data_IF_121418762571
#
_entry.id   IF_121418762571
#
_cell.length_a   1.000
_cell.length_b   1.000
_cell.length_c   1.000
_cell.angle_alpha   90.00
_cell.angle_beta   90.00
_cell.angle_gamma   90.00
#
_symmetry.space_group_name_H-M   'P 1'
#
loop_
_entity.id
_entity.type
_entity.pdbx_description
1 polymer ?
#
# COMPACT_ATOMS: atom_id res chain seq x y z
N UNK A 1 7.22 22.92 -12.98
CA UNK A 1 8.30 23.17 -13.40
C UNK A 1 9.20 22.35 -12.27
N UNK A 2 9.71 21.15 -12.89
CA UNK A 2 10.98 20.14 -12.05
C UNK A 2 12.10 21.39 -11.93
N UNK A 3 12.45 21.70 -10.22
CA UNK A 3 13.80 21.69 -10.19
C UNK A 3 14.65 20.42 -10.45
N UNK A 4 15.93 21.22 -11.43
CA UNK A 4 16.45 19.83 -11.85
C UNK A 4 17.47 19.94 -10.71
N UNK A 5 17.62 20.37 -9.41
CA UNK A 5 18.54 20.07 -8.56
C UNK A 5 17.99 19.23 -7.43
N UNK A 6 16.16 18.81 -7.59
CA UNK A 6 15.49 17.76 -7.01
C UNK A 6 15.79 16.68 -7.22
N UNK A 7 16.44 15.70 -6.27
CA UNK A 7 16.52 13.88 -7.04
C UNK A 7 15.41 13.26 -6.77
N UNK A 8 14.81 12.44 -7.52
CA UNK A 8 13.68 11.71 -7.24
C UNK A 8 13.07 11.49 -6.24
N UNK A 9 11.76 11.79 -5.90
CA UNK A 9 11.41 10.91 -4.49
C UNK A 9 11.29 9.41 -4.52
N UNK A 10 12.29 8.52 -3.68
CA UNK A 10 12.28 7.41 -3.53
C UNK A 10 11.14 6.83 -2.66
N UNK A 11 10.03 5.98 -3.40
CA UNK A 11 8.94 4.94 -2.83
C UNK A 11 9.19 3.44 -3.13
N UNK A 12 9.17 2.82 -1.80
CA UNK A 12 9.43 1.70 -2.14
C UNK A 12 7.36 0.96 -2.07
N UNK A 13 7.83 -0.14 -3.18
CA UNK A 13 6.72 -0.68 -3.38
C UNK A 13 6.46 -2.22 -2.98
N UNK A 14 5.89 -2.39 -2.13
CA UNK A 14 5.45 -4.10 -1.35
C UNK A 14 5.60 -5.16 -2.95
N UNK A 15 6.54 -6.25 -3.28
CA UNK A 15 6.41 -7.10 -3.97
C UNK A 15 6.13 -8.25 -4.18
N UNK A 16 6.01 -8.83 -2.71
CA UNK A 16 5.72 -10.14 -2.65
C UNK A 16 4.52 -11.15 -4.00
N UNK A 17 3.37 -9.81 -3.69
CA UNK A 17 2.10 -10.66 -4.45
C UNK A 17 1.56 -9.48 -4.89
N UNK A 18 0.29 -9.82 -6.10
CA UNK A 18 -0.44 -8.96 -6.21
C UNK A 18 0.20 -7.53 -7.19
N UNK A 19 -0.51 -6.81 -7.50
CA UNK A 19 -0.60 -5.80 -8.95
C UNK A 19 0.30 -4.74 -7.98
N UNK A 20 1.90 -4.91 -8.00
CA UNK A 20 3.06 -4.53 -7.70
C UNK A 20 3.69 -3.36 -8.93
N UNK A 21 3.51 -4.37 -9.90
CA UNK A 21 3.73 -3.70 -11.12
C UNK A 21 2.94 -2.14 -12.13
N UNK A 22 2.01 -2.30 -11.72
CA UNK A 22 0.99 -1.27 -11.96
C UNK A 22 1.20 0.06 -11.16
N UNK A 23 1.87 -0.46 -9.89
CA UNK A 23 1.85 1.11 -9.05
C UNK A 23 3.41 1.40 -9.27
N UNK A 24 4.50 0.45 -9.48
CA UNK A 24 5.62 1.02 -10.51
C UNK A 24 5.66 1.39 -11.65
N UNK A 25 5.17 1.18 -12.24
CA UNK A 25 4.79 2.17 -13.99
C UNK A 25 4.00 3.23 -13.72
N UNK A 26 3.36 3.29 -12.27
CA UNK A 26 2.50 4.42 -12.22
C UNK A 26 3.57 5.92 -11.80
N UNK A 27 4.22 4.90 -10.58
CA UNK A 27 5.25 6.01 -9.94
C UNK A 27 6.77 6.47 -11.04
N UNK A 28 6.74 5.43 -12.20
CA UNK A 28 7.84 6.05 -12.88
C UNK A 28 7.14 6.45 -14.27
N UNK A 29 6.03 6.63 -14.47
CA UNK A 29 5.72 8.06 -14.88
C UNK A 29 5.86 9.07 -14.41
N UNK A 30 5.49 9.29 -13.25
CA UNK A 30 4.95 10.35 -12.32
C UNK A 30 6.62 11.02 -11.76
N UNK A 31 7.83 10.81 -12.07
CA UNK A 31 9.27 10.69 -12.39
C UNK A 31 10.09 10.78 -10.93
N UNK A 32 8.46 9.34 -10.07
CA UNK A 32 9.72 9.11 -8.83
C UNK A 32 10.92 7.71 -9.30
N UNK A 33 11.64 7.69 -8.12
CA UNK A 33 12.43 6.54 -7.81
C UNK A 33 11.54 5.27 -6.99
N UNK A 34 10.90 4.41 -8.13
CA UNK A 34 10.58 3.66 -7.66
C UNK A 34 11.37 2.18 -7.37
N UNK A 35 11.22 1.57 -5.82
CA UNK A 35 12.20 0.40 -5.75
C UNK A 35 10.95 -1.11 -5.09
N UNK A 36 11.16 -1.57 -5.56
CA UNK A 36 10.78 -3.26 -5.11
C UNK A 36 11.46 -3.67 -4.23
N UNK A 37 10.48 -3.64 -2.99
CA UNK A 37 10.43 -4.15 -1.77
C UNK A 37 10.48 -6.34 -1.82
N UNK A 38 11.44 -6.84 -2.00
CA UNK A 38 11.03 -8.20 -1.41
C UNK A 38 11.51 -9.27 -0.93
N UNK A 39 12.40 -8.28 0.15
CA UNK A 39 13.26 -8.99 0.72
C UNK A 39 13.77 -7.85 2.53
N UNK A 40 14.09 -8.63 3.26
CA UNK A 40 14.08 -7.19 4.71
C UNK A 40 15.67 -7.01 4.01
N UNK A 41 16.25 -6.64 3.65
CA UNK A 41 17.49 -6.11 2.96
C UNK A 41 17.44 -4.89 2.16
N UNK A 42 16.04 -5.07 1.65
CA UNK A 42 15.58 -3.68 0.35
C UNK A 42 15.00 -2.94 1.48
N UNK A 43 14.50 -3.30 2.88
CA UNK A 43 13.88 -2.11 3.71
C UNK A 43 15.19 -1.04 4.52
N UNK A 44 16.30 -1.55 3.98
CA UNK A 44 17.70 -0.95 4.23
C UNK A 44 17.50 0.76 3.58
N UNK A 45 16.68 0.73 2.48
CA UNK A 45 17.35 2.15 1.49
C UNK A 45 15.94 2.73 1.95
N UNK A 46 16.89 4.35 1.71
CA UNK A 46 16.48 5.50 2.53
C UNK A 46 14.94 5.60 1.51
N UNK A 47 13.93 5.30 2.22
CA UNK A 47 12.88 5.36 1.43
C UNK A 47 11.97 6.79 2.05
N UNK A 48 11.40 7.24 1.47
CA UNK A 48 10.28 8.32 1.70
C UNK A 48 9.36 8.70 1.97
N UNK A 49 8.31 6.84 0.65
CA UNK A 49 6.94 6.81 1.10
C UNK A 49 6.95 5.10 0.82
N UNK A 50 5.89 4.62 0.62
CA UNK A 50 5.52 3.13 1.04
C UNK A 50 4.21 3.18 -0.06
N UNK A 51 4.08 2.20 -0.69
CA UNK A 51 2.82 1.65 -1.48
C UNK A 51 2.95 0.10 -0.90
N UNK A 52 1.74 -0.35 -0.84
CA UNK A 52 1.03 -1.07 -0.22
C UNK A 52 0.20 -2.14 -1.42
N UNK A 53 0.30 -2.27 -2.01
CA UNK A 53 -0.78 -3.02 -3.56
C UNK A 53 -1.57 -3.37 -3.05
N UNK A 54 -2.51 -3.61 -4.03
CA UNK A 54 -3.87 -5.11 -4.06
C UNK A 54 -3.13 -6.18 -4.45
N UNK A 55 -4.03 -7.22 -3.78
CA UNK A 55 -3.79 -8.67 -4.21
C UNK A 55 -4.51 -9.66 -2.99
N UNK A 56 -3.91 -10.48 -2.06
CA UNK A 56 -4.58 -11.57 -1.61
C UNK A 56 -3.60 -11.04 0.19
N UNK A 57 -4.51 -9.92 0.74
CA UNK A 57 -3.87 -9.66 1.94
C UNK A 57 -3.50 -11.05 3.14
N UNK A 58 -4.25 -12.46 2.70
CA UNK A 58 -3.34 -13.10 3.96
C UNK A 58 -2.11 -13.84 3.45
N UNK A 59 -2.16 -13.80 2.00
CA UNK A 59 -1.15 -14.03 1.66
C UNK A 59 -0.01 -13.10 1.54
N UNK A 60 -0.43 -11.76 1.41
CA UNK A 60 1.22 -10.86 1.47
C UNK A 60 1.20 -11.38 3.17
N UNK A 61 0.72 -11.11 3.92
CA UNK A 61 0.87 -11.23 5.32
C UNK A 61 2.02 -12.23 5.68
N UNK A 62 1.43 -13.27 4.95
CA UNK A 62 2.20 -14.92 5.66
C UNK A 62 3.71 -14.52 4.70
N UNK A 63 3.98 -13.86 3.81
CA UNK A 63 4.89 -13.63 2.83
C UNK A 63 6.27 -12.75 3.47
N UNK A 64 4.93 -11.99 4.45
CA UNK A 64 5.95 -10.72 5.31
C UNK A 64 6.87 -11.27 6.16
N UNK A 65 5.90 -12.41 7.01
CA UNK A 65 6.27 -12.94 8.06
C UNK A 65 7.29 -14.34 7.52
N UNK A 66 7.78 -14.96 6.43
CA UNK A 66 8.52 -15.50 5.84
C UNK A 66 9.35 -14.94 5.58
N UNK A 67 9.47 -13.92 4.67
CA UNK A 67 10.91 -13.45 4.79
C UNK A 67 11.41 -12.71 5.77
N UNK A 68 10.43 -12.04 6.95
CA UNK A 68 11.64 -11.49 8.03
C UNK A 68 11.31 -10.04 7.41
N UNK A 69 9.98 -9.70 6.88
CA UNK A 69 9.73 -8.20 6.50
C UNK A 69 9.02 -7.61 7.63
N UNK A 70 7.70 -8.09 8.29
CA UNK A 70 6.87 -7.95 9.10
C UNK A 70 7.68 -6.48 9.36
N UNK A 71 8.38 -6.92 11.00
CA UNK A 71 9.10 -6.10 11.87
C UNK A 71 9.69 -5.05 11.43
N UNK A 72 10.73 -4.60 10.40
CA UNK A 72 11.20 -3.49 9.68
C UNK A 72 9.92 -2.68 8.67
N UNK A 73 9.08 -3.47 8.01
CA UNK A 73 8.13 -2.86 7.17
C UNK A 73 7.09 -2.15 8.35
N UNK A 74 6.83 -2.46 9.53
CA UNK A 74 6.20 -1.91 10.98
C UNK A 74 6.95 -1.06 11.05
N UNK A 75 8.31 -1.24 10.99
CA UNK A 75 8.86 0.07 12.09
C UNK A 75 8.54 1.59 10.72
N UNK A 76 8.80 1.03 9.78
CA UNK A 76 8.72 2.08 8.33
C UNK A 76 7.45 3.36 8.82
N UNK A 77 6.37 1.99 8.56
CA UNK A 77 4.81 2.81 9.04
C UNK A 77 4.88 3.65 10.32
N UNK A 78 5.18 3.29 11.35
CA UNK A 78 5.57 3.86 12.51
C UNK A 78 6.37 4.67 12.80
N UNK A 79 7.26 4.74 11.79
CA UNK A 79 8.10 6.62 11.97
C UNK A 79 7.25 7.63 10.77
N UNK A 80 6.09 7.33 10.87
CA UNK A 80 5.20 8.23 10.14
C UNK A 80 5.96 8.57 8.87
N UNK A 81 6.35 7.55 8.05
CA UNK A 81 6.54 7.65 5.93
C UNK A 81 5.12 7.67 5.72
N UNK A 82 4.83 8.53 4.78
CA UNK A 82 3.40 8.71 3.93
C UNK A 82 3.33 6.55 3.53
N UNK A 83 2.37 6.44 3.12
CA UNK A 83 1.59 4.98 3.41
C UNK A 83 0.50 5.15 2.25
N UNK A 84 0.61 4.27 1.30
CA UNK A 84 -0.58 4.33 -0.02
C UNK A 84 -0.76 2.89 0.42
N UNK A 85 -2.05 2.28 0.65
CA UNK A 85 -2.44 1.30 0.74
C UNK A 85 -3.81 0.98 -0.29
N UNK A 86 -3.63 -0.28 -0.96
CA UNK A 86 -4.58 -0.49 -2.19
C UNK A 86 -5.48 -1.65 -1.98
N UNK A 87 -6.65 -1.54 -1.71
CA UNK A 87 -7.60 -3.00 -1.93
C UNK A 87 -6.46 -4.08 -0.46
N UNK A 88 -5.89 -5.12 -0.83
CA UNK A 88 -5.79 -5.78 0.12
C UNK A 88 -4.48 -5.01 1.19
N UNK A 89 -3.27 -3.78 0.22
CA UNK A 89 -2.68 -3.08 1.06
C UNK A 89 -3.55 -2.42 2.75
N UNK A 90 -4.69 -1.83 2.59
CA UNK A 90 -5.84 -1.09 2.68
C UNK A 90 -6.00 -2.11 4.15
N UNK A 91 -6.40 -3.54 3.56
CA UNK A 91 -6.44 -4.21 5.03
C UNK A 91 -5.45 -4.52 6.00
N UNK A 92 -4.39 -4.47 5.57
CA UNK A 92 -2.58 -4.65 6.10
C UNK A 92 -2.81 -3.54 7.39
N UNK A 93 -3.26 -2.58 6.34
CA UNK A 93 -3.09 -0.69 7.70
C UNK A 93 -4.24 -0.54 8.59
N UNK A 94 -5.51 -1.33 8.13
CA UNK A 94 -6.70 -1.32 9.38
C UNK A 94 -6.49 -1.83 10.63
N UNK A 95 -6.84 -1.40 11.47
CA UNK A 95 -6.76 -1.37 12.96
C UNK A 95 -7.50 -2.44 13.43
N UNK A 96 -8.84 -2.81 12.41
CA UNK A 96 -9.43 -3.96 12.63
C UNK A 96 -9.96 -4.26 11.30
N UNK A 97 -10.80 -5.55 10.94
CA UNK A 97 -11.16 -6.42 9.93
C UNK A 97 -12.04 -6.99 10.04
N UNK A 98 -13.46 -6.86 10.02
CA UNK A 98 -14.81 -7.14 9.82
C UNK A 98 -15.11 -7.20 11.63
N UNK A 99 -14.13 -6.34 11.84
CA UNK A 99 -15.27 -5.95 13.78
C UNK A 99 -14.24 -6.60 14.80
N UNK A 100 -12.91 -7.57 13.79
CA UNK A 100 -12.29 -8.26 14.97
C UNK A 100 -10.59 -7.42 14.66
N UNK A 101 -9.79 -7.92 15.44
CA UNK A 101 -7.95 -7.49 15.53
C UNK A 101 -7.82 -7.26 14.24
N UNK A 102 -6.79 -6.40 14.07
CA UNK A 102 -5.87 -6.17 13.08
C UNK A 102 -5.39 -7.65 12.48
N UNK A 103 -5.52 -7.69 10.64
CA UNK A 103 -4.89 -8.70 9.79
C UNK A 103 -3.36 -8.78 9.81
N UNK A 104 -2.98 -7.38 9.48
CA UNK A 104 -1.88 -6.85 9.59
C UNK A 104 -1.17 -6.38 10.64
N UNK A 105 -0.56 -4.49 9.86
CA UNK A 105 -0.21 -3.95 11.22
C UNK A 105 -0.78 -3.13 11.81
N UNK A 106 -1.90 -2.71 11.57
CA UNK A 106 -3.00 -2.14 12.33
C UNK A 106 -2.69 -0.30 12.59
N UNK A 107 -2.08 -0.22 11.85
CA UNK A 107 -1.66 1.40 11.49
C UNK A 107 -2.46 2.12 12.15
N UNK A 108 -4.01 2.15 11.22
CA UNK A 108 -4.70 3.01 10.74
C UNK A 108 -6.00 3.10 11.01
N UNK A 109 -6.90 4.11 11.35
CA UNK A 109 -7.87 3.80 12.56
C UNK A 109 -9.31 3.07 11.81
N UNK A 110 -8.90 2.81 11.08
CA UNK A 110 -10.45 2.14 10.13
C UNK A 110 -10.39 0.61 10.38
N UNK A 111 -11.90 0.39 10.52
CA UNK A 111 -12.92 -0.95 10.12
C UNK A 111 -12.96 -1.04 8.57
N UNK A 112 -12.42 -2.30 8.00
CA UNK A 112 -12.12 -2.72 6.98
C UNK A 112 -13.49 -4.05 6.71
N UNK A 113 -14.03 -4.21 5.88
CA UNK A 113 -15.14 -4.66 5.46
C UNK A 113 -14.92 -5.58 4.47
N UNK A 114 -14.21 -6.70 4.35
CA UNK A 114 -14.38 -7.49 3.34
C UNK A 114 -15.48 -7.79 2.19
N UNK A 115 -14.86 -7.94 0.71
CA UNK A 115 -16.24 -8.59 0.50
C UNK A 115 -17.67 -8.12 0.38
N UNK A 116 -17.69 -6.64 1.03
CA UNK A 116 -18.71 -5.82 1.20
C UNK A 116 -19.75 -5.42 0.04
N UNK A 117 -19.13 -5.43 -1.65
CA UNK A 117 -19.72 -5.53 -2.50
C UNK A 117 -19.75 -6.71 -3.01
N UNK A 118 -19.73 -8.27 -2.69
CA UNK A 118 -19.60 -9.43 -3.13
C UNK A 118 -18.97 -9.66 -4.34
N UNK A 119 -18.95 -10.26 -5.59
CA UNK A 119 -18.48 -10.72 -6.78
C UNK A 119 -18.21 -9.49 -7.94
N UNK A 120 -17.22 -9.74 -7.90
CA UNK A 120 -16.49 -8.59 -9.17
C UNK A 120 -17.65 -8.49 -10.21
N UNK A 121 -18.50 -9.54 -10.38
CA UNK A 121 -19.39 -9.63 -11.28
C UNK A 121 -20.31 -8.47 -10.81
N UNK A 122 -20.59 -8.09 -9.65
CA UNK A 122 -21.43 -6.69 -8.93
C UNK A 122 -20.54 -5.49 -9.38
N UNK A 123 -19.66 -5.56 -9.47
CA UNK A 123 -18.73 -4.02 -9.59
C UNK A 123 -19.24 -3.06 -10.42
N UNK A 124 -19.52 -1.92 -9.69
CA UNK A 124 -20.45 -0.66 -10.28
C UNK A 124 -19.08 0.65 -10.33
N UNK A 125 -19.39 1.10 -11.74
CA UNK A 125 -19.01 2.60 -11.73
C UNK A 125 -19.97 3.89 -10.94
N UNK A 126 -18.69 4.69 -10.52
CA UNK A 126 -19.67 5.72 -9.79
C UNK A 126 -18.52 6.84 -9.34
N UNK A 127 -19.15 8.02 -8.87
CA UNK A 127 -18.40 9.31 -8.72
C UNK A 127 -18.73 9.66 -7.45
N UNK A 128 -17.57 9.93 -6.79
CA UNK A 128 -17.61 10.22 -5.25
C UNK A 128 -16.61 11.48 -4.95
N UNK A 129 -16.98 11.62 -3.61
CA UNK A 129 -16.46 12.98 -2.89
C UNK A 129 -15.55 12.52 -2.20
N UNK A 130 -13.95 12.89 -2.39
CA UNK A 130 -13.12 12.21 -1.39
C UNK A 130 -12.27 13.81 -0.66
N UNK A 131 -12.83 13.97 0.48
CA UNK A 131 -11.81 14.52 0.61
C UNK A 131 -10.74 15.12 0.38
N UNK A 132 -10.35 16.69 0.59
CA UNK A 132 -9.34 17.28 -0.31
C UNK A 132 -9.33 17.31 -1.66
N UNK A 133 -9.79 16.24 -1.99
CA UNK A 133 -9.82 15.77 -3.97
C UNK A 133 -10.50 15.98 -4.57
N UNK A 134 -12.01 16.69 -3.75
CA UNK A 134 -13.36 16.94 -4.83
C UNK A 134 -13.80 15.31 -5.15
N UNK A 135 -14.54 15.59 -6.48
CA UNK A 135 -15.18 14.64 -7.16
C UNK A 135 -13.65 13.59 -7.77
N UNK A 136 -14.24 12.03 -7.84
CA UNK A 136 -13.48 11.06 -8.05
C UNK A 136 -14.11 9.93 -8.60
N UNK A 137 -13.73 9.71 -9.62
CA UNK A 137 -14.33 8.49 -10.65
C UNK A 137 -14.17 7.31 -9.40
N UNK A 138 -14.47 6.48 -9.08
CA UNK A 138 -14.67 4.83 -8.31
C UNK A 138 -15.10 3.67 -9.51
#
# INVERSE_FOLDING_TARGET
MTNPSKRPMRIGVLALQGAFIEHMDRLHSLKADAIELRCAADLSAPLEGLVLPGGESTVQMKLLRELGMYDGLKALIDSGKPVLGTCAGLILLASSVEGQSALGFGTMPVTVRRNAYGRQLGSFKTVATLGGLGEVPM
#
